data_IF_337453715556
#
_entry.id   IF_337453715556
#
_cell.length_a   1.000
_cell.length_b   1.000
_cell.length_c   1.000
_cell.angle_alpha   90.00
_cell.angle_beta   90.00
_cell.angle_gamma   90.00
#
_symmetry.space_group_name_H-M   'P 1'
#
loop_
_entity.id
_entity.type
_entity.pdbx_description
1 polymer ?
#
# COMPACT_ATOMS: atom_id res chain seq x y z
N UNK A 1 -23.05 -12.55 -15.62
CA UNK A 1 -21.65 -12.05 -14.82
C UNK A 1 -20.50 -11.46 -15.38
N UNK A 2 -20.73 -10.01 -14.62
CA UNK A 2 -19.39 -9.11 -15.20
C UNK A 2 -18.55 -9.17 -14.37
N UNK A 3 -17.60 -10.44 -14.56
CA UNK A 3 -16.68 -10.50 -14.50
C UNK A 3 -15.20 -9.46 -15.22
N UNK A 4 -14.66 -8.67 -14.04
CA UNK A 4 -14.16 -7.02 -13.88
C UNK A 4 -13.07 -8.10 -14.95
N UNK A 5 -12.61 -7.50 -15.84
CA UNK A 5 -11.51 -7.86 -16.76
C UNK A 5 -9.68 -8.39 -16.31
N UNK A 6 -9.60 -9.24 -16.44
CA UNK A 6 -7.96 -9.08 -15.69
C UNK A 6 -6.73 -7.66 -15.97
N UNK A 7 -6.23 -7.72 -14.96
CA UNK A 7 -5.72 -6.14 -15.11
C UNK A 7 -4.09 -6.06 -14.13
N UNK A 8 -3.16 -6.25 -14.93
CA UNK A 8 -1.69 -6.02 -14.08
C UNK A 8 -1.40 -4.32 -13.94
N UNK A 9 -0.75 -3.86 -12.69
CA UNK A 9 -0.78 -2.29 -12.45
C UNK A 9 1.06 -3.09 -12.09
N UNK A 10 1.91 -2.57 -12.48
CA UNK A 10 3.37 -1.77 -12.20
C UNK A 10 3.31 -1.58 -11.05
N UNK A 11 3.92 -1.56 -10.12
CA UNK A 11 4.19 -1.12 -8.80
C UNK A 11 5.21 -0.58 -8.70
N UNK A 12 5.46 0.67 -9.01
CA UNK A 12 6.59 1.30 -8.92
C UNK A 12 6.99 2.48 -8.00
N UNK A 13 7.93 2.79 -7.24
CA UNK A 13 8.40 3.61 -6.67
C UNK A 13 7.59 5.37 -7.12
N UNK A 14 6.65 5.65 -6.27
CA UNK A 14 5.89 7.43 -6.50
C UNK A 14 6.99 8.30 -6.28
N UNK A 15 7.43 8.64 -6.92
CA UNK A 15 8.25 9.89 -6.99
C UNK A 15 7.42 11.02 -5.97
N UNK A 16 6.25 11.41 -6.00
CA UNK A 16 5.04 12.02 -5.53
C UNK A 16 6.11 11.09 -3.45
N UNK A 17 5.95 10.40 -3.39
CA UNK A 17 5.91 9.54 -2.37
C UNK A 17 7.27 10.39 -2.15
N UNK A 18 8.57 9.90 -2.81
CA UNK A 18 10.15 10.12 -2.49
C UNK A 18 10.46 11.51 -2.31
N UNK A 19 9.54 12.54 -3.14
CA UNK A 19 9.44 13.83 -3.01
C UNK A 19 8.81 14.38 -1.66
N UNK A 20 7.75 13.85 -1.32
CA UNK A 20 6.95 14.40 0.12
C UNK A 20 8.01 14.07 1.37
N UNK A 21 8.39 12.84 1.42
CA UNK A 21 9.40 12.78 1.83
C UNK A 21 10.84 13.20 2.48
N UNK A 22 10.96 13.73 1.07
CA UNK A 22 12.18 14.66 1.40
C UNK A 22 11.72 16.38 1.60
N UNK A 23 11.03 16.78 1.32
CA UNK A 23 10.47 17.80 2.06
C UNK A 23 9.85 17.75 3.16
N UNK A 24 9.69 16.73 3.54
CA UNK A 24 9.04 16.69 5.02
C UNK A 24 10.57 16.64 5.93
N UNK A 25 11.01 15.86 5.69
CA UNK A 25 12.40 16.00 6.34
C UNK A 25 13.28 17.10 6.10
N UNK A 26 13.27 17.64 5.14
CA UNK A 26 14.03 18.87 4.93
C UNK A 26 13.27 20.46 5.55
N UNK A 27 12.09 20.31 5.93
CA UNK A 27 11.11 21.05 6.76
C UNK A 27 11.57 20.64 8.24
N UNK A 28 12.02 19.33 8.56
CA UNK A 28 12.38 19.07 9.83
C UNK A 28 13.44 19.63 10.17
N UNK A 29 14.65 19.80 9.30
CA UNK A 29 15.85 19.42 9.24
C UNK A 29 16.38 21.62 9.51
N UNK A 30 15.50 22.01 9.10
CA UNK A 30 15.34 23.68 8.31
C UNK A 30 14.56 24.28 10.10
N UNK A 31 13.74 23.50 10.83
CA UNK A 31 13.19 24.22 12.06
C UNK A 31 14.18 23.55 13.17
N UNK A 32 14.43 22.93 12.83
CA UNK A 32 15.77 22.34 13.79
C UNK A 32 17.08 22.80 13.78
N UNK A 33 17.61 23.27 12.86
CA UNK A 33 18.43 23.92 12.52
C UNK A 33 18.43 25.68 13.17
N UNK A 34 17.23 26.58 12.81
CA UNK A 34 16.96 27.69 13.35
C UNK A 34 16.66 27.20 14.97
N UNK A 35 15.98 26.20 15.49
CA UNK A 35 15.81 26.41 16.68
C UNK A 35 17.38 26.21 17.36
N UNK A 36 18.29 25.83 17.01
CA UNK A 36 20.03 25.43 17.52
C UNK A 36 20.53 26.84 17.43
N UNK A 37 20.40 27.97 16.46
CA UNK A 37 20.87 29.10 16.59
C UNK A 37 20.01 30.05 17.53
N UNK A 38 18.91 29.73 18.75
CA UNK A 38 18.21 29.81 19.25
C UNK A 38 18.32 29.68 20.85
N UNK A 39 18.83 28.55 20.72
CA UNK A 39 18.74 27.42 21.95
C UNK A 39 19.79 27.94 23.10
N UNK A 40 20.01 28.06 24.02
CA UNK A 40 20.72 28.18 25.30
C UNK A 40 22.53 26.90 24.48
N UNK A 41 23.13 27.35 25.22
CA UNK A 41 24.60 26.76 24.79
C UNK A 41 24.49 25.13 25.62
N UNK A 42 23.99 25.31 27.15
CA UNK A 42 23.80 24.59 28.38
C UNK A 42 22.53 23.50 28.03
N UNK A 43 21.58 23.59 27.02
CA UNK A 43 20.40 22.60 26.42
C UNK A 43 20.71 21.55 26.17
N UNK A 44 20.72 19.77 26.28
CA UNK A 44 20.45 18.95 25.52
C UNK A 44 19.55 18.67 24.79
N UNK A 45 18.41 19.16 24.90
CA UNK A 45 17.12 18.90 23.93
C UNK A 45 18.13 19.09 22.29
N UNK A 46 18.77 20.41 22.05
CA UNK A 46 18.87 20.47 20.16
C UNK A 46 19.00 19.53 19.88
N UNK A 47 20.35 18.57 20.75
CA UNK A 47 21.33 17.66 20.56
C UNK A 47 20.33 16.12 19.99
N UNK A 48 19.29 16.56 21.22
CA UNK A 48 18.23 15.02 21.00
C UNK A 48 17.61 15.33 19.50
N UNK A 49 17.38 16.63 19.55
CA UNK A 49 16.42 16.81 17.90
C UNK A 49 17.22 16.48 16.88
N UNK A 50 18.09 17.36 16.97
CA UNK A 50 19.03 16.48 15.37
C UNK A 50 19.08 15.01 15.37
N UNK A 51 19.13 14.18 16.66
CA UNK A 51 19.26 12.63 16.76
C UNK A 51 17.94 12.06 15.99
N UNK A 52 17.23 13.10 16.27
CA UNK A 52 15.79 12.44 16.17
C UNK A 52 15.59 12.59 14.65
N UNK A 53 15.94 13.72 13.88
CA UNK A 53 16.20 14.18 12.73
C UNK A 53 16.79 13.06 11.54
N UNK A 54 17.69 12.83 12.28
CA UNK A 54 18.86 11.88 11.78
C UNK A 54 18.74 10.60 11.46
N UNK A 55 18.06 10.34 12.58
CA UNK A 55 17.32 8.89 12.27
C UNK A 55 16.25 8.64 11.31
N UNK A 56 15.29 9.60 11.81
CA UNK A 56 14.27 9.77 10.49
C UNK A 56 14.60 9.79 9.10
N UNK A 57 15.69 10.66 8.74
CA UNK A 57 16.24 10.26 7.30
C UNK A 57 16.85 9.14 7.49
N UNK A 58 17.30 8.42 8.13
CA UNK A 58 18.23 7.53 7.48
C UNK A 58 17.11 6.13 7.55
N UNK A 59 15.94 6.20 7.91
CA UNK A 59 15.05 5.39 8.23
C UNK A 59 13.97 5.51 7.12
N UNK A 60 14.03 6.77 6.81
CA UNK A 60 13.26 7.16 5.14
C UNK A 60 14.36 6.60 3.85
N UNK A 61 15.40 6.91 3.90
CA UNK A 61 16.33 6.02 3.25
C UNK A 61 16.27 4.46 3.31
N UNK A 62 16.15 4.19 4.26
CA UNK A 62 16.12 2.24 4.25
C UNK A 62 14.45 2.10 3.67
N UNK A 63 13.80 2.48 3.96
CA UNK A 63 12.25 2.32 3.49
C UNK A 63 12.46 2.50 2.31
N UNK A 64 12.97 3.85 1.60
CA UNK A 64 13.33 4.39 0.31
C UNK A 64 14.10 2.99 -0.63
N UNK A 65 14.73 2.70 -0.11
CA UNK A 65 15.58 1.32 -0.69
C UNK A 65 14.56 0.36 -0.73
N UNK A 66 13.71 -0.20 0.11
CA UNK A 66 13.46 -1.75 0.55
C UNK A 66 11.60 -1.55 -0.17
N UNK A 67 11.96 -0.14 -0.58
CA UNK A 67 9.78 -0.25 -0.70
C UNK A 67 9.84 -1.11 -1.78
N UNK A 68 8.60 -1.58 -1.74
CA UNK A 68 7.60 -2.91 -2.53
C UNK A 68 7.96 -2.34 -3.93
N UNK A 69 8.34 -2.91 -5.12
CA UNK A 69 8.40 -3.02 -6.53
C UNK A 69 8.03 -3.90 -7.02
N UNK A 70 7.13 -4.19 -7.64
CA UNK A 70 6.69 -5.53 -8.39
C UNK A 70 5.16 -5.40 -9.79
N UNK A 71 4.75 -6.13 -9.68
CA UNK A 71 3.52 -6.63 -10.36
C UNK A 71 2.40 -6.65 -9.34
N UNK A 72 1.33 -5.77 -9.63
CA UNK A 72 -0.18 -6.24 -8.68
C UNK A 72 -0.73 -7.00 -9.67
N UNK A 73 -1.66 -8.12 -9.94
CA UNK A 73 -2.66 -8.65 -10.77
C UNK A 73 -3.29 -8.68 -10.33
N UNK A 74 -4.46 -8.97 -10.82
CA UNK A 74 -6.05 -9.13 -10.70
C UNK A 74 -6.59 -10.33 -11.73
N UNK A 75 -7.13 -11.21 -11.70
CA UNK A 75 -7.44 -12.28 -12.47
C UNK A 75 -8.85 -12.50 -13.01
N UNK A 76 -9.42 -11.82 -12.30
CA UNK A 76 -11.24 -11.74 -12.44
C UNK A 76 -11.91 -11.93 -11.03
N UNK A 77 -10.66 -12.82 -10.31
CA UNK A 77 -11.36 -13.46 -9.12
C UNK A 77 -10.49 -13.54 -7.68
N UNK A 78 -9.17 -13.34 -7.63
CA UNK A 78 -8.08 -13.35 -6.98
C UNK A 78 -6.95 -12.43 -7.67
N UNK A 79 -6.38 -11.67 -5.88
CA UNK A 79 -5.34 -10.80 -6.26
C UNK A 79 -3.96 -11.46 -6.36
N UNK A 80 -3.08 -11.05 -7.41
CA UNK A 80 -1.88 -11.80 -7.06
C UNK A 80 -0.44 -10.46 -7.38
N UNK A 81 0.59 -10.58 -6.06
CA UNK A 81 1.63 -9.92 -6.04
C UNK A 81 3.07 -10.60 -6.48
N UNK A 82 3.56 -9.80 -7.16
CA UNK A 82 4.55 -10.30 -7.74
C UNK A 82 6.01 -9.15 -7.56
N UNK A 83 6.89 -9.55 -6.63
CA UNK A 83 7.24 -8.64 -5.99
C UNK A 83 8.61 -8.72 -7.13
N UNK A 84 9.68 -7.67 -7.43
CA UNK A 84 10.61 -7.38 -8.57
C UNK A 84 11.84 -6.79 -7.49
N UNK A 85 13.21 -7.36 -8.11
CA UNK A 85 14.14 -7.58 -7.11
C UNK A 85 14.74 -8.46 -7.06
N UNK A 86 15.49 -8.71 -5.90
CA UNK A 86 16.61 -9.97 -5.01
C UNK A 86 15.04 -11.05 -4.58
N UNK A 87 13.75 -10.38 -4.62
CA UNK A 87 12.84 -11.08 -4.48
C UNK A 87 12.68 -12.03 -5.34
N UNK A 88 12.88 -11.34 -7.00
CA UNK A 88 12.06 -11.84 -7.86
C UNK A 88 11.66 -13.49 -8.39
N UNK A 89 12.86 -14.33 -7.66
CA UNK A 89 12.57 -15.26 -7.71
C UNK A 89 11.41 -16.36 -7.11
N UNK A 90 10.67 -15.90 -5.77
CA UNK A 90 9.98 -15.76 -5.14
C UNK A 90 8.67 -16.21 -5.89
N UNK A 91 7.49 -17.44 -5.87
CA UNK A 91 6.46 -17.42 -6.49
C UNK A 91 5.54 -16.23 -6.08
N UNK A 92 4.75 -15.81 -7.36
CA UNK A 92 3.62 -14.90 -6.77
C UNK A 92 2.59 -15.28 -5.07
N UNK A 93 2.63 -14.39 -4.79
CA UNK A 93 1.41 -14.20 -3.63
C UNK A 93 0.39 -13.84 -3.71
N UNK A 94 -0.60 -14.86 -3.79
CA UNK A 94 -1.91 -14.84 -3.60
C UNK A 94 -2.54 -13.54 -2.43
N UNK A 95 -3.82 -13.09 -2.04
CA UNK A 95 -3.89 -12.69 -1.28
C UNK A 95 -5.20 -11.63 -2.16
N UNK A 96 -5.76 -10.81 -0.85
CA UNK A 96 -6.59 -9.87 -1.08
C UNK A 96 -6.26 -8.29 -1.24
N UNK A 97 -7.12 -7.58 -1.43
CA UNK A 97 -6.55 -5.93 -0.99
C UNK A 97 -7.47 -5.35 -0.15
N UNK A 98 -7.31 -5.25 1.05
CA UNK A 98 -7.53 -4.26 2.42
C UNK A 98 -7.58 -3.08 2.37
N UNK A 99 -7.24 -2.19 2.87
CA UNK A 99 -7.78 -0.94 3.38
C UNK A 99 -7.14 -0.15 1.77
N UNK A 100 -8.14 0.90 0.93
CA UNK A 100 -7.81 1.42 0.00
C UNK A 100 -7.67 3.24 0.43
N UNK A 101 -6.47 4.05 0.18
CA UNK A 101 -6.38 4.99 -0.20
C UNK A 101 -6.50 5.55 -1.39
N UNK A 102 -7.71 6.29 -1.90
CA UNK A 102 -8.29 6.93 -2.90
C UNK A 102 -6.84 8.22 -3.04
N UNK A 103 -6.26 8.55 -3.53
CA UNK A 103 -5.69 10.25 -3.89
C UNK A 103 -6.21 10.73 -5.14
N UNK A 104 -6.92 10.05 -6.18
CA UNK A 104 -7.36 10.46 -7.32
C UNK A 104 -6.15 9.73 -8.74
N UNK A 105 -4.98 10.31 -8.36
CA UNK A 105 -3.92 9.85 -9.34
C UNK A 105 -3.11 8.88 -8.90
N UNK A 106 -3.30 8.71 -7.54
CA UNK A 106 -2.39 7.56 -7.06
C UNK A 106 -3.69 6.65 -5.76
N UNK A 107 -3.13 5.98 -5.90
CA UNK A 107 -3.83 4.50 -5.15
C UNK A 107 -2.82 3.75 -3.79
N UNK A 108 -3.10 3.72 -2.28
CA UNK A 108 -2.30 3.57 -1.64
C UNK A 108 -3.55 2.30 -1.54
N UNK A 109 -2.43 1.04 -1.88
CA UNK A 109 -3.80 -0.07 -1.54
C UNK A 109 -2.88 -1.09 -0.46
N UNK A 110 -3.66 -1.89 0.83
CA UNK A 110 -2.34 -3.03 1.60
C UNK A 110 -3.32 -4.05 0.65
N UNK A 111 -2.04 -4.60 0.31
CA UNK A 111 -2.10 -6.30 0.02
C UNK A 111 -1.86 -7.03 1.59
N UNK A 112 -3.06 -8.25 1.46
CA UNK A 112 -2.80 -9.30 2.18
C UNK A 112 -2.35 -11.01 1.90
N UNK A 113 -1.18 -11.19 1.83
CA UNK A 113 -0.91 -12.11 1.61
C UNK A 113 -1.90 -13.17 2.53
N UNK A 114 -2.63 -14.64 1.44
CA UNK A 114 -2.51 -15.97 2.77
C UNK A 114 -1.95 -16.20 3.60
N UNK A 115 -0.41 -15.87 3.16
CA UNK A 115 0.86 -16.44 4.11
C UNK A 115 0.55 -15.43 5.82
N UNK A 116 -0.32 -14.03 5.45
CA UNK A 116 -0.34 -13.38 6.67
C UNK A 116 0.17 -11.83 6.37
N UNK A 117 1.22 -11.87 5.12
CA UNK A 117 2.44 -11.09 5.25
C UNK A 117 1.48 -9.76 4.65
N UNK A 118 1.76 -8.80 5.05
CA UNK A 118 1.35 -7.35 4.59
C UNK A 118 1.84 -6.56 3.89
N UNK A 119 1.74 -5.83 2.70
CA UNK A 119 2.32 -4.88 2.23
C UNK A 119 1.86 -3.66 1.77
N UNK A 120 2.24 -2.56 1.67
CA UNK A 120 1.79 -1.41 1.41
C UNK A 120 2.41 -1.11 -0.15
N UNK A 121 1.08 -0.99 -1.18
CA UNK A 121 1.69 -0.74 -2.55
C UNK A 121 0.87 0.36 -3.24
N UNK A 122 1.99 1.42 -3.86
CA UNK A 122 1.81 2.59 -4.53
C UNK A 122 1.55 2.11 -5.81
N UNK A 123 0.28 2.16 -6.31
CA UNK A 123 -0.28 2.80 -7.61
C UNK A 123 -0.14 3.91 -7.87
N UNK A 124 0.23 4.59 -9.46
CA UNK A 124 0.36 5.75 -9.63
C UNK A 124 -0.65 5.20 -11.20
N UNK A 125 -1.54 6.76 -11.64
CA UNK A 125 -1.95 7.09 -12.94
C UNK A 125 -0.43 6.98 -14.01
N UNK A 126 0.11 7.80 -13.57
CA UNK A 126 1.29 8.32 -14.46
C UNK A 126 1.93 6.89 -15.05
N UNK A 127 2.08 6.12 -14.14
CA UNK A 127 2.80 4.83 -14.39
C UNK A 127 1.92 4.09 -15.72
N UNK A 128 0.49 3.97 -15.93
CA UNK A 128 -0.43 3.07 -16.35
C UNK A 128 -1.13 3.83 -16.53
N UNK A 129 -1.43 4.89 -17.63
CA UNK A 129 -2.66 5.64 -17.85
C UNK A 129 -3.39 5.17 -18.29
N UNK A 130 -3.09 4.34 -19.46
CA UNK A 130 -4.41 3.44 -20.19
C UNK A 130 -5.11 2.66 -19.39
N UNK A 131 -4.60 1.86 -17.99
CA UNK A 131 -5.43 1.10 -17.57
C UNK A 131 -5.85 1.55 -16.41
N UNK A 132 -5.67 2.51 -15.83
CA UNK A 132 -5.81 3.41 -14.58
C UNK A 132 -7.23 2.92 -14.56
N UNK A 133 -8.03 3.59 -15.18
CA UNK A 133 -10.06 3.24 -14.99
C UNK A 133 -10.24 1.80 -15.00
N UNK A 134 -9.85 1.28 -15.50
CA UNK A 134 -9.92 -0.60 -15.14
C UNK A 134 -9.76 -0.74 -13.99
N UNK A 135 -8.40 -0.40 -13.84
CA UNK A 135 -7.67 -0.87 -12.33
C UNK A 135 -8.53 -0.20 -11.45
N UNK A 136 -9.27 0.83 -11.41
CA UNK A 136 -9.60 1.86 -10.54
C UNK A 136 -10.66 0.52 -9.93
N UNK A 137 -11.69 0.85 -11.32
CA UNK A 137 -12.72 -0.65 -11.13
C UNK A 137 -12.48 -1.95 -10.46
N UNK A 138 -11.65 -2.48 -10.33
CA UNK A 138 -11.45 -3.56 -10.14
C UNK A 138 -10.55 -3.54 -9.13
N UNK A 139 -9.70 -2.50 -8.36
CA UNK A 139 -9.86 -2.15 -7.08
C UNK A 139 -10.94 -2.16 -5.72
N UNK A 140 -11.54 -1.23 -6.63
CA UNK A 140 -13.11 -0.77 -5.96
C UNK A 140 -14.36 -1.97 -6.08
N UNK A 141 -13.85 -2.85 -6.80
CA UNK A 141 -14.79 -3.83 -7.00
C UNK A 141 -14.71 -5.55 -6.34
N UNK A 142 -15.40 -4.93 -5.15
CA UNK A 142 -15.56 -5.85 -4.06
C UNK A 142 -15.80 -7.85 -4.96
N UNK A 143 -15.00 -8.23 -5.09
CA UNK A 143 -15.96 -9.71 -5.31
C UNK A 143 -16.37 -9.88 -4.44
N UNK A 144 -18.17 -10.63 -4.78
CA UNK A 144 -18.60 -10.41 -3.82
C UNK A 144 -18.53 -11.74 -2.92
N UNK A 145 -17.94 -10.82 -1.37
CA UNK A 145 -17.83 -12.04 -0.41
C UNK A 145 -18.53 -13.20 -0.37
N UNK A 146 -18.07 -14.24 -0.33
CA UNK A 146 -18.78 -15.47 0.09
C UNK A 146 -19.39 -15.10 1.37
N UNK A 147 -20.43 -14.81 1.18
CA UNK A 147 -21.63 -14.83 2.38
C UNK A 147 -21.78 -16.09 2.71
N UNK A 148 -21.42 -16.27 3.66
CA UNK A 148 -21.38 -18.14 4.29
C UNK A 148 -22.68 -18.80 3.88
N UNK A 149 -23.13 -19.37 2.96
CA UNK A 149 -24.04 -20.16 2.35
C UNK A 149 -25.31 -19.98 3.36
N UNK A 150 -26.05 -18.86 3.48
CA UNK A 150 -26.83 -19.21 4.66
C UNK A 150 -27.66 -20.27 4.49
N UNK A 151 -27.43 -21.46 5.19
CA UNK A 151 -28.10 -22.40 5.03
C UNK A 151 -29.41 -22.44 5.77
N UNK A 152 -30.10 -22.41 4.75
CA UNK A 152 -31.91 -21.97 4.85
C UNK A 152 -32.25 -23.79 5.34
N UNK A 153 -32.55 -23.82 6.56
CA UNK A 153 -32.41 -24.94 6.77
C UNK A 153 -33.98 -25.54 6.47
N UNK A 154 -34.22 -26.91 6.15
CA UNK A 154 -34.73 -27.43 5.26
C UNK A 154 -36.30 -27.36 5.84
N UNK A 155 -37.26 -27.00 5.03
CA UNK A 155 -39.01 -26.78 5.64
C UNK A 155 -39.21 -27.92 6.43
N UNK A 156 -39.11 -27.85 7.67
CA UNK A 156 -40.10 -28.97 8.49
C UNK A 156 -41.03 -29.51 7.74
N UNK A 157 -40.91 -31.12 7.39
CA UNK A 157 -42.05 -31.52 6.77
C UNK A 157 -43.46 -31.38 8.03
N UNK A 158 -44.30 -31.03 7.55
CA UNK A 158 -45.84 -30.55 7.42
C UNK A 158 -46.43 -32.07 7.74
N UNK A 159 -46.42 -31.93 9.53
CA UNK A 159 -47.05 -33.55 9.91
C UNK A 159 -48.50 -33.68 9.29
N UNK A 160 -48.55 -34.35 8.13
CA UNK A 160 -49.90 -34.71 7.88
C UNK A 160 -50.92 -35.70 9.03
N UNK A 161 -51.74 -35.16 9.47
CA UNK A 161 -52.73 -35.93 10.21
C UNK A 161 -53.82 -35.78 9.39
#
# INVERSE_FOLDING_TARGET
MNNAPSVACPVVRSRFQAAALVLTWLAGAFTTAGWLLLAPPDDVRPMLAVTAVLVAGLMATIDGIRGARGTLRWSGAQWFWQAQGACAKAPALVGTLGTVHDLQRHLLVQFRAESGAREWLWCSRTNSPEIWLAWRRAVFFRAPSDAPASVHPPPDPVAAS
#
